data_IF_231147744385
#
_entry.id   IF_231147744385
#
_cell.length_a   1.000
_cell.length_b   1.000
_cell.length_c   1.000
_cell.angle_alpha   90.00
_cell.angle_beta   90.00
_cell.angle_gamma   90.00
#
_symmetry.space_group_name_H-M   'P 1'
#
loop_
_entity.id
_entity.type
_entity.pdbx_description
1 polymer ?
#
# COMPACT_ATOMS: atom_id res chain seq x y z
N UNK A 1 -19.65 14.87 -21.64
CA UNK A 1 -19.53 13.46 -22.85
C UNK A 1 -18.74 12.09 -21.56
N UNK A 2 -17.91 12.89 -20.65
CA UNK A 2 -17.14 12.01 -19.74
C UNK A 2 -17.80 11.09 -18.76
N UNK A 3 -19.25 11.70 -18.64
CA UNK A 3 -19.76 10.56 -17.35
C UNK A 3 -20.62 9.45 -17.85
N UNK A 4 -20.87 9.36 -19.36
CA UNK A 4 -21.44 8.19 -19.75
C UNK A 4 -20.28 6.77 -20.00
N UNK A 5 -19.23 7.47 -19.92
CA UNK A 5 -17.87 6.16 -19.69
C UNK A 5 -17.72 5.47 -18.52
N UNK A 6 -17.70 6.23 -17.84
CA UNK A 6 -17.63 5.76 -16.24
C UNK A 6 -18.45 4.55 -15.60
N UNK A 7 -19.64 4.94 -16.25
CA UNK A 7 -20.73 4.07 -15.81
C UNK A 7 -20.80 2.36 -16.15
N UNK A 8 -20.06 2.32 -17.51
CA UNK A 8 -19.67 1.12 -17.93
C UNK A 8 -18.39 0.63 -17.33
N UNK A 9 -17.58 1.45 -17.19
CA UNK A 9 -16.46 0.76 -15.79
C UNK A 9 -16.60 0.44 -14.73
N UNK A 10 -17.77 1.16 -14.21
CA UNK A 10 -18.22 0.61 -12.61
C UNK A 10 -19.26 -0.64 -12.73
N UNK A 11 -19.72 -0.67 -13.75
CA UNK A 11 -20.41 -2.39 -14.39
C UNK A 11 -19.79 -2.93 -14.86
N UNK A 12 -18.51 -2.61 -15.40
CA UNK A 12 -17.40 -3.78 -16.06
C UNK A 12 -17.29 -5.21 -14.69
N UNK A 13 -17.10 -6.42 -15.25
CA UNK A 13 -16.62 -7.80 -14.48
C UNK A 13 -15.81 -7.53 -13.74
N UNK A 14 -14.84 -6.47 -14.04
CA UNK A 14 -13.32 -6.72 -12.76
C UNK A 14 -13.98 -6.08 -11.64
N UNK A 15 -14.67 -5.18 -11.45
CA UNK A 15 -15.25 -4.19 -10.09
C UNK A 15 -16.10 -5.72 -9.40
N UNK A 16 -17.19 -6.68 -9.73
CA UNK A 16 -17.94 -7.54 -8.88
C UNK A 16 -17.06 -8.67 -8.90
N UNK A 17 -15.89 -8.75 -9.84
CA UNK A 17 -14.40 -9.61 -9.54
C UNK A 17 -13.65 -9.42 -8.18
N UNK A 18 -13.50 -8.34 -8.50
CA UNK A 18 -12.14 -7.47 -7.01
C UNK A 18 -12.91 -7.58 -5.64
N UNK A 19 -14.90 -7.31 -5.63
CA UNK A 19 -15.34 -7.05 -4.50
C UNK A 19 -15.28 -7.99 -3.53
N UNK A 20 -14.70 -9.60 -3.38
CA UNK A 20 -14.85 -10.30 -2.68
C UNK A 20 -13.23 -10.11 -1.96
N UNK A 21 -12.36 -9.17 -2.18
CA UNK A 21 -11.23 -9.15 -1.81
C UNK A 21 -10.61 -7.65 -1.34
N UNK A 22 -12.29 -6.95 -2.08
CA UNK A 22 -12.37 -5.91 -0.72
C UNK A 22 -12.81 -5.74 0.20
N UNK A 23 -14.26 -6.96 0.40
CA UNK A 23 -15.00 -7.56 1.90
C UNK A 23 -13.36 -8.13 2.37
N UNK A 24 -12.83 -9.25 1.71
CA UNK A 24 -12.72 -9.59 2.80
C UNK A 24 -11.21 -8.72 3.78
N UNK A 25 -10.35 -7.76 2.47
CA UNK A 25 -9.76 -6.69 3.15
C UNK A 25 -9.96 -5.88 4.70
N UNK A 26 -11.28 -5.28 4.20
CA UNK A 26 -12.12 -4.32 4.97
C UNK A 26 -12.38 -5.72 6.31
N UNK A 27 -12.68 -7.01 6.32
CA UNK A 27 -13.41 -7.52 7.64
C UNK A 27 -11.89 -7.87 8.23
N UNK A 28 -10.84 -8.62 8.18
CA UNK A 28 -9.48 -8.38 8.00
C UNK A 28 -9.07 -7.22 8.81
N UNK A 29 -8.65 -5.59 8.46
CA UNK A 29 -8.40 -4.93 8.73
C UNK A 29 -9.54 -4.53 10.57
N UNK A 30 -10.97 -4.06 9.75
CA UNK A 30 -11.72 -4.07 11.25
C UNK A 30 -11.78 -5.14 12.24
N UNK A 31 -11.33 -6.06 11.71
CA UNK A 31 -10.92 -7.12 13.00
C UNK A 31 -9.73 -6.83 13.85
N UNK A 32 -8.66 -6.58 12.96
CA UNK A 32 -7.81 -6.48 13.68
C UNK A 32 -7.26 -4.60 14.69
N UNK A 33 -8.59 -3.85 14.09
CA UNK A 33 -9.01 -2.25 14.94
C UNK A 33 -9.18 -2.82 15.95
N UNK A 34 -10.80 -3.56 16.04
CA UNK A 34 -11.69 -4.15 17.00
C UNK A 34 -10.74 -4.75 18.58
N UNK A 35 -10.17 -5.77 17.59
CA UNK A 35 -9.00 -6.32 18.71
C UNK A 35 -7.88 -6.09 18.99
N UNK A 36 -7.21 -5.41 18.29
CA UNK A 36 -5.77 -4.64 19.10
C UNK A 36 -6.00 -3.06 18.99
N UNK A 37 -6.50 -2.70 17.91
CA UNK A 37 -6.43 -0.92 17.88
C UNK A 37 -7.07 -0.17 18.98
N UNK A 38 -8.42 -0.15 18.78
CA UNK A 38 -9.76 0.43 19.81
C UNK A 38 -9.09 -0.04 21.28
N UNK A 39 -9.27 -1.10 21.73
CA UNK A 39 -9.68 -1.42 23.10
C UNK A 39 -8.44 -1.09 24.09
N UNK A 40 -7.17 -0.73 23.15
CA UNK A 40 -5.80 -0.53 23.76
C UNK A 40 -6.04 1.31 23.97
N UNK A 41 -6.77 2.07 23.13
CA UNK A 41 -6.82 3.54 22.92
C UNK A 41 -5.91 3.93 22.02
N UNK A 42 -5.03 2.64 21.25
CA UNK A 42 -4.33 3.23 19.83
C UNK A 42 -4.90 3.41 18.69
N UNK A 43 -5.19 5.07 18.92
CA UNK A 43 -5.87 5.94 17.35
C UNK A 43 -4.98 6.08 16.20
N UNK A 44 -4.76 5.30 15.58
CA UNK A 44 -3.63 4.85 14.31
C UNK A 44 -3.86 5.61 13.03
N UNK A 45 -4.09 7.32 13.68
CA UNK A 45 -4.27 8.11 12.30
C UNK A 45 -5.30 8.31 11.51
N UNK A 46 -5.50 8.90 10.48
CA UNK A 46 -6.54 8.99 9.86
C UNK A 46 -8.08 9.33 10.38
N UNK A 47 -9.00 9.10 9.44
CA UNK A 47 -10.71 9.25 9.98
C UNK A 47 -11.15 8.69 10.98
N UNK A 48 -10.69 6.75 10.91
CA UNK A 48 -11.29 6.00 12.01
C UNK A 48 -10.06 6.43 13.42
N UNK A 49 -9.22 6.96 13.41
CA UNK A 49 -8.19 7.21 14.33
C UNK A 49 -9.19 8.36 14.88
N UNK A 50 -9.37 9.17 14.39
CA UNK A 50 -10.14 10.37 14.89
C UNK A 50 -11.63 9.71 15.41
N UNK A 51 -11.98 9.16 14.89
CA UNK A 51 -13.47 8.58 15.23
C UNK A 51 -13.24 7.60 16.52
N UNK A 52 -12.16 7.28 16.61
CA UNK A 52 -11.70 6.30 18.18
C UNK A 52 -11.44 7.53 19.10
N UNK A 53 -10.80 8.46 18.94
CA UNK A 53 -10.81 9.77 19.82
C UNK A 53 -11.96 10.00 20.03
N UNK A 54 -12.84 10.35 19.30
CA UNK A 54 -14.37 10.82 19.45
C UNK A 54 -15.46 10.00 20.53
N UNK A 55 -15.35 8.76 20.04
CA UNK A 55 -15.90 7.08 20.51
C UNK A 55 -15.62 7.44 22.12
N UNK A 56 -13.96 7.49 22.10
CA UNK A 56 -13.79 7.59 24.00
C UNK A 56 -14.15 8.92 24.80
N UNK A 57 -13.94 10.02 23.84
CA UNK A 57 -14.67 11.36 24.61
C UNK A 57 -16.18 11.02 25.19
N UNK A 58 -16.64 10.48 23.88
CA UNK A 58 -18.24 10.68 23.77
C UNK A 58 -18.61 9.49 24.74
N UNK A 59 -17.63 8.52 25.18
CA UNK A 59 -18.02 7.61 26.27
C UNK A 59 -17.39 7.80 27.84
N UNK A 60 -17.07 8.84 28.14
CA UNK A 60 -16.71 9.24 29.18
C UNK A 60 -17.96 10.11 29.75
N UNK A 61 -18.59 10.86 28.65
CA UNK A 61 -19.81 11.55 28.78
C UNK A 61 -21.25 10.61 28.87
N UNK A 62 -20.73 9.89 28.81
CA UNK A 62 -22.28 8.26 28.87
C UNK A 62 -22.79 8.29 27.23
N UNK A 63 -22.43 8.42 26.17
CA UNK A 63 -22.67 8.59 25.01
C UNK A 63 -22.17 7.58 24.37
N UNK A 64 -22.49 6.62 23.83
CA UNK A 64 -21.72 5.37 22.96
C UNK A 64 -21.94 5.73 21.42
N UNK A 65 -20.61 6.48 20.97
CA UNK A 65 -21.00 6.42 19.41
C UNK A 65 -19.89 5.06 18.75
N UNK A 66 -20.65 4.56 18.21
CA UNK A 66 -20.06 3.19 17.09
C UNK A 66 -19.12 4.07 16.20
N UNK A 67 -17.36 3.25 16.25
CA UNK A 67 -16.27 4.11 15.61
C UNK A 67 -16.64 3.68 14.18
N UNK A 68 -17.19 2.66 13.41
CA UNK A 68 -17.64 2.50 11.93
C UNK A 68 -18.58 3.36 11.58
N UNK A 69 -19.95 3.51 12.43
CA UNK A 69 -20.94 4.78 11.58
C UNK A 69 -19.89 5.95 11.66
N UNK A 70 -19.04 6.15 12.75
CA UNK A 70 -18.74 8.04 12.76
C UNK A 70 -17.92 7.85 11.63
N UNK A 71 -16.86 6.34 11.31
CA UNK A 71 -16.09 6.73 9.74
C UNK A 71 -16.74 6.54 9.01
N UNK A 72 -18.19 6.37 8.23
CA UNK A 72 -18.75 6.57 7.34
C UNK A 72 -19.24 7.64 7.15
N UNK A 73 -20.18 8.07 8.22
CA UNK A 73 -20.11 9.56 7.99
C UNK A 73 -19.34 10.36 7.67
N UNK A 74 -18.06 10.52 8.63
CA UNK A 74 -17.27 11.45 7.90
C UNK A 74 -16.68 11.04 6.64
N UNK A 75 -16.21 10.07 6.13
CA UNK A 75 -15.70 9.58 5.10
C UNK A 75 -16.88 10.19 4.02
N UNK A 76 -18.34 9.56 4.54
CA UNK A 76 -19.00 10.25 3.30
C UNK A 76 -19.26 12.06 3.25
N UNK A 77 -18.77 13.07 3.61
CA UNK A 77 -18.62 13.92 3.87
C UNK A 77 -17.65 14.75 3.26
N UNK A 78 -16.30 13.67 3.21
CA UNK A 78 -15.14 14.06 2.58
C UNK A 78 -15.20 13.69 1.46
N UNK A 79 -15.98 12.88 1.04
CA UNK A 79 -16.30 12.63 -0.32
C UNK A 79 -17.45 13.16 -1.26
N UNK A 80 -18.16 13.85 -0.36
CA UNK A 80 -18.35 15.02 -1.06
C UNK A 80 -17.78 16.06 -1.51
N UNK A 81 -16.74 16.31 -0.96
CA UNK A 81 -15.72 17.09 -1.34
C UNK A 81 -15.40 17.13 -2.73
N UNK A 82 -14.72 15.52 -2.52
CA UNK A 82 -14.08 15.10 -3.98
C UNK A 82 -14.97 14.65 -5.23
N UNK A 83 -16.14 14.52 -4.89
CA UNK A 83 -16.76 14.23 -5.75
C UNK A 83 -16.95 15.47 -6.77
N UNK A 84 -17.08 16.68 -6.84
CA UNK A 84 -16.88 17.28 -7.42
C UNK A 84 -15.57 17.60 -8.75
N UNK A 85 -14.75 16.84 -8.42
CA UNK A 85 -13.49 16.25 -9.00
C UNK A 85 -12.75 15.42 -9.58
N UNK A 86 -13.28 14.19 -8.73
CA UNK A 86 -12.71 13.01 -9.19
C UNK A 86 -13.85 12.48 -10.08
N UNK A 87 -13.62 11.47 -10.99
CA UNK A 87 -14.54 10.61 -11.72
C UNK A 87 -15.74 9.44 -10.93
N UNK A 88 -16.71 9.55 -11.41
CA UNK A 88 -18.03 8.29 -10.46
C UNK A 88 -17.23 7.09 -9.86
N UNK A 89 -16.28 6.47 -10.65
CA UNK A 89 -15.67 5.46 -10.38
C UNK A 89 -14.81 5.54 -9.38
N UNK A 90 -14.41 6.28 -9.33
CA UNK A 90 -13.38 6.89 -8.16
C UNK A 90 -14.47 6.49 -6.44
N UNK A 91 -14.94 7.88 -7.17
CA UNK A 91 -16.29 7.50 -5.91
C UNK A 91 -16.77 6.51 -5.65
N UNK A 92 -17.18 5.44 -6.33
CA UNK A 92 -18.21 4.29 -5.72
C UNK A 92 -17.13 3.39 -5.12
N UNK A 93 -15.97 3.13 -6.01
CA UNK A 93 -14.75 2.48 -5.32
C UNK A 93 -14.72 3.20 -3.81
N UNK A 94 -14.39 4.06 -3.85
CA UNK A 94 -14.09 4.77 -2.25
C UNK A 94 -14.83 4.44 -1.63
N UNK A 95 -16.42 5.13 -1.74
CA UNK A 95 -17.92 4.77 -0.90
C UNK A 95 -17.74 3.24 -0.83
N UNK A 96 -17.40 2.00 -1.38
CA UNK A 96 -17.57 0.56 -1.26
C UNK A 96 -16.51 0.62 0.00
N UNK A 97 -15.28 1.02 -0.13
CA UNK A 97 -14.09 0.61 0.93
C UNK A 97 -14.57 1.16 2.07
N UNK A 98 -14.93 2.62 2.54
CA UNK A 98 -15.30 3.15 3.66
C UNK A 98 -16.38 2.72 4.40
N UNK A 99 -17.39 2.27 3.77
CA UNK A 99 -18.93 1.56 3.57
C UNK A 99 -18.49 0.52 4.47
N UNK A 100 -17.99 -0.42 4.02
CA UNK A 100 -17.64 -2.06 4.13
C UNK A 100 -16.84 -2.15 5.51
N UNK A 101 -15.91 -1.14 5.46
CA UNK A 101 -14.67 -0.79 6.89
C UNK A 101 -15.80 -0.53 7.77
N UNK A 102 -16.56 0.67 8.06
CA UNK A 102 -16.95 1.09 8.96
C UNK A 102 -18.18 0.07 9.10
N UNK A 103 -18.67 -0.49 8.51
CA UNK A 103 -19.65 -1.71 8.58
C UNK A 103 -19.44 -2.88 9.36
N UNK A 104 -17.99 -3.40 8.36
CA UNK A 104 -17.33 -4.92 9.53
C UNK A 104 -16.95 -4.26 10.83
N UNK A 105 -16.53 -3.25 11.18
CA UNK A 105 -16.08 -2.66 12.25
C UNK A 105 -16.94 -2.78 13.39
N UNK A 106 -18.24 -2.18 13.40
CA UNK A 106 -19.22 -2.20 14.01
C UNK A 106 -19.99 -3.25 13.91
N UNK A 107 -19.81 -4.23 13.26
CA UNK A 107 -20.31 -5.44 12.88
C UNK A 107 -19.57 -6.62 14.48
N UNK A 108 -18.70 -6.29 13.96
CA UNK A 108 -17.58 -7.23 14.64
C UNK A 108 -17.04 -6.99 15.63
N UNK A 109 -17.52 -5.56 16.21
CA UNK A 109 -17.16 -4.61 17.79
C UNK A 109 -18.01 -5.99 19.06
N UNK A 110 -18.84 -6.50 18.83
CA UNK A 110 -19.71 -6.86 20.06
C UNK A 110 -19.14 -8.66 19.85
N UNK A 111 -18.31 -9.21 18.80
CA UNK A 111 -18.14 -10.69 18.48
C UNK A 111 -16.45 -10.54 18.85
N UNK A 112 -16.21 -9.74 18.97
CA UNK A 112 -14.43 -9.79 19.40
C UNK A 112 -14.48 -9.22 20.31
N UNK A 113 -14.10 -10.19 21.09
CA UNK A 113 -13.09 -10.17 22.50
C UNK A 113 -12.02 -9.37 22.39
N UNK A 114 -12.12 -8.55 23.46
CA UNK A 114 -10.79 -7.27 23.21
C UNK A 114 -9.50 -7.81 23.81
N UNK A 115 -8.41 -7.24 22.83
CA UNK A 115 -6.67 -7.69 23.65
C UNK A 115 -6.76 -6.65 24.18
N UNK A 116 -7.17 -6.34 25.18
CA UNK A 116 -6.49 -5.08 26.22
C UNK A 116 -5.28 -5.91 26.85
N UNK A 117 -4.03 -5.36 26.69
CA UNK A 117 -3.28 -5.60 28.09
C UNK A 117 -2.38 -4.52 28.33
N UNK A 118 -1.79 -4.77 29.47
CA UNK A 118 -0.41 -3.84 29.81
C UNK A 118 0.76 -3.58 29.31
N UNK A 119 0.81 -3.97 28.15
CA UNK A 119 1.63 -4.16 27.46
C UNK A 119 1.34 -3.90 26.01
N UNK A 120 1.96 -2.65 25.70
CA UNK A 120 0.99 -1.54 24.26
C UNK A 120 1.69 -2.13 23.01
N UNK A 121 2.88 -2.46 23.13
CA UNK A 121 3.67 -3.07 22.54
C UNK A 121 3.48 -4.52 21.19
N UNK A 122 2.51 -4.98 21.84
CA UNK A 122 1.93 -6.59 20.97
C UNK A 122 0.92 -5.61 20.33
N UNK A 123 -0.43 -5.34 20.69
CA UNK A 123 -1.32 -5.01 19.89
C UNK A 123 -0.80 -3.49 19.12
N UNK A 124 -0.05 -3.03 19.30
CA UNK A 124 0.42 -1.93 18.34
C UNK A 124 1.36 -2.54 17.08
N UNK A 125 2.03 -3.50 17.44
CA UNK A 125 2.60 -4.78 16.55
C UNK A 125 1.51 -5.52 15.55
N UNK A 126 1.14 -6.10 15.94
CA UNK A 126 0.13 -7.30 15.38
C UNK A 126 -1.12 -6.40 15.17
N UNK A 127 -1.64 -5.02 15.49
CA UNK A 127 -2.61 -4.08 14.53
C UNK A 127 -1.97 -3.52 13.47
N UNK A 128 -0.97 -2.97 13.53
CA UNK A 128 -0.60 -2.62 12.68
C UNK A 128 -0.32 -3.78 11.30
N UNK A 129 0.42 -4.32 11.58
CA UNK A 129 0.23 -5.60 10.74
C UNK A 129 -0.56 -5.97 9.94
N UNK A 130 -1.54 -6.58 10.85
CA UNK A 130 -3.10 -6.79 10.42
C UNK A 130 -3.67 -5.85 9.71
N UNK A 131 -3.72 -4.85 10.30
CA UNK A 131 -4.66 -4.02 9.72
C UNK A 131 -3.98 -3.48 8.49
N UNK A 132 -2.53 -3.59 8.16
CA UNK A 132 -1.71 -2.98 6.92
C UNK A 132 -2.38 -4.01 6.08
N UNK A 133 -1.93 -5.47 6.05
CA UNK A 133 -2.65 -6.56 5.29
C UNK A 133 -3.69 -6.11 4.84
N UNK A 134 -4.73 -5.94 5.61
CA UNK A 134 -6.04 -5.45 5.30
C UNK A 134 -6.44 -4.53 4.16
N UNK A 135 -5.57 -3.31 4.77
CA UNK A 135 -6.02 -2.04 3.63
C UNK A 135 -5.11 -2.07 2.63
N UNK A 136 -4.03 -2.87 2.27
CA UNK A 136 -3.16 -3.32 1.37
C UNK A 136 -3.76 -3.85 0.17
N UNK A 137 -4.69 -5.27 0.58
CA UNK A 137 -5.98 -5.60 0.13
C UNK A 137 -6.53 -4.98 -0.91
N UNK A 138 -7.23 -4.42 -0.23
CA UNK A 138 -8.15 -2.99 -0.91
C UNK A 138 -8.16 -2.38 -1.48
N UNK A 139 -6.58 -1.72 -1.32
CA UNK A 139 -5.99 -1.05 -2.27
C UNK A 139 -5.44 -1.48 -3.31
N UNK A 140 -4.67 -2.50 -3.33
CA UNK A 140 -4.68 -3.62 -4.51
C UNK A 140 -5.47 -4.19 -5.44
N UNK A 141 -6.94 -3.95 -4.96
CA UNK A 141 -8.26 -4.41 -5.37
C UNK A 141 -8.73 -2.92 -6.24
N UNK A 142 -7.93 -1.80 -5.94
CA UNK A 142 -8.32 -0.37 -6.58
C UNK A 142 -9.72 0.06 -5.93
N UNK A 143 -9.58 -0.08 -4.95
CA UNK A 143 -10.60 0.67 -3.76
C UNK A 143 -10.05 1.25 -2.83
N UNK A 144 -10.43 2.47 -2.04
CA UNK A 144 -9.84 3.51 -1.17
C UNK A 144 -10.80 2.90 0.32
N UNK A 145 -9.96 3.40 1.40
CA UNK A 145 -10.88 3.23 2.66
C UNK A 145 -11.14 4.38 3.21
N UNK A 146 -11.47 5.83 2.27
CA UNK A 146 -11.55 7.22 3.00
C UNK A 146 -10.25 7.77 3.76
N UNK A 147 -10.50 8.53 4.77
CA UNK A 147 -9.80 8.81 5.67
C UNK A 147 -8.84 10.08 4.94
N UNK A 148 -7.38 10.09 5.85
CA UNK A 148 -6.40 11.02 5.57
C UNK A 148 -5.62 11.17 3.93
N UNK A 149 -6.18 9.87 3.57
CA UNK A 149 -5.73 9.51 2.04
C UNK A 149 -6.61 10.96 0.96
N UNK A 150 -8.01 10.71 1.41
CA UNK A 150 -9.09 11.77 0.74
C UNK A 150 -8.60 12.94 0.89
N UNK A 151 -8.53 12.96 2.50
CA UNK A 151 -8.00 14.68 2.60
C UNK A 151 -6.46 15.01 2.20
N UNK A 152 -5.62 13.89 2.04
CA UNK A 152 -3.96 14.66 1.50
C UNK A 152 -4.34 14.30 -0.01
N UNK A 153 -4.96 14.36 -0.64
CA UNK A 153 -5.25 14.67 -1.80
C UNK A 153 -6.31 15.54 -2.37
N UNK A 154 -6.76 16.23 -1.25
CA UNK A 154 -7.68 17.24 -1.46
C UNK A 154 -6.34 18.69 -1.18
N UNK A 155 -5.64 18.38 -0.34
CA UNK A 155 -4.88 19.31 0.14
C UNK A 155 -3.80 19.44 -1.38
N UNK A 156 -3.08 18.49 -1.58
CA UNK A 156 -2.49 18.21 -2.90
C UNK A 156 -2.65 18.58 -3.70
N UNK A 157 -3.47 18.68 -4.23
CA UNK A 157 -4.70 19.41 -5.75
C UNK A 157 -4.50 20.43 -5.69
N UNK A 158 -4.48 21.34 -4.63
CA UNK A 158 -4.67 22.44 -4.29
C UNK A 158 -3.37 23.36 -3.64
N UNK A 159 -2.80 22.38 -3.81
CA UNK A 159 -1.33 22.92 -3.27
C UNK A 159 -0.09 21.94 -3.68
N UNK A 160 1.12 22.58 -3.65
CA UNK A 160 2.47 22.13 -3.93
C UNK A 160 3.02 20.80 -3.34
N UNK A 161 2.73 20.38 -2.28
CA UNK A 161 2.41 19.74 -1.00
C UNK A 161 2.19 17.87 -1.68
N UNK A 162 3.36 17.32 -1.63
CA UNK A 162 3.06 15.79 -1.92
C UNK A 162 1.62 15.23 -1.21
N UNK A 163 1.08 14.37 -2.20
CA UNK A 163 -0.09 13.28 -1.47
C UNK A 163 0.38 12.57 0.15
N UNK A 164 1.66 12.06 0.03
CA UNK A 164 1.74 11.08 0.61
C UNK A 164 2.83 12.15 2.36
N UNK A 165 3.49 12.93 1.86
CA UNK A 165 3.76 14.14 3.00
C UNK A 165 2.45 14.32 3.53
N UNK A 166 1.66 14.84 3.02
CA UNK A 166 0.43 15.64 3.59
C UNK A 166 -0.54 14.39 4.31
N UNK A 167 -0.65 13.42 3.98
CA UNK A 167 -1.15 12.03 4.52
C UNK A 167 -0.82 12.05 6.01
N UNK A 168 0.82 11.76 5.60
CA UNK A 168 1.37 11.45 7.36
C UNK A 168 1.41 12.71 8.09
N UNK A 169 1.40 13.86 7.56
CA UNK A 169 1.10 15.15 8.86
C UNK A 169 -0.14 15.06 9.36
N UNK A 170 -1.08 14.43 8.34
CA UNK A 170 -2.35 14.38 9.49
C UNK A 170 -2.75 13.35 10.42
N UNK A 171 -1.88 12.46 9.74
CA UNK A 171 -1.72 11.13 10.74
C UNK A 171 -1.14 11.43 11.93
N UNK A 172 -0.02 11.66 11.86
CA UNK A 172 0.57 12.63 13.05
C UNK A 172 0.11 13.28 13.82
N UNK A 173 -1.03 14.35 13.19
CA UNK A 173 -1.82 14.97 13.72
C UNK A 173 -2.90 14.57 14.76
N UNK A 174 -3.61 13.41 14.28
CA UNK A 174 -4.56 12.68 14.83
C UNK A 174 -3.71 11.98 16.02
N UNK A 175 -2.86 10.64 15.80
CA UNK A 175 -1.75 10.52 16.76
C UNK A 175 -2.04 11.27 18.11
N UNK A 176 -1.08 12.68 17.53
CA UNK A 176 -1.10 13.67 18.65
C UNK A 176 -2.14 13.79 19.19
N UNK A 177 -3.32 14.18 18.61
CA UNK A 177 -4.23 14.37 19.46
C UNK A 177 -4.54 13.48 20.37
N UNK A 178 -4.42 12.00 20.10
CA UNK A 178 -4.78 11.35 20.95
C UNK A 178 -3.91 11.03 22.59
N UNK A 179 -3.14 11.94 22.78
CA UNK A 179 -2.09 11.97 23.92
C UNK A 179 -3.26 12.47 25.03
N UNK A 180 -3.76 13.52 24.87
CA UNK A 180 -4.53 14.15 25.87
C UNK A 180 -5.47 13.53 26.03
N UNK A 181 -6.49 12.43 25.47
CA UNK A 181 -7.58 11.65 25.42
C UNK A 181 -7.34 10.32 26.14
N UNK A 182 -6.21 9.76 25.92
CA UNK A 182 -5.66 8.43 26.27
C UNK A 182 -4.32 8.61 27.05
N UNK A 183 -2.90 8.87 26.70
CA UNK A 183 -2.19 9.02 27.04
C UNK A 183 -0.99 9.28 25.80
N UNK A 184 0.44 10.11 26.05
CA UNK A 184 1.25 10.12 25.40
C UNK A 184 1.98 8.54 25.23
N UNK A 185 1.99 7.62 26.00
CA UNK A 185 2.53 6.74 25.27
C UNK A 185 1.48 6.06 24.18
N UNK A 186 0.14 6.12 24.39
CA UNK A 186 -0.59 5.02 23.62
C UNK A 186 -1.05 6.06 22.39
N UNK A 187 0.05 7.51 22.50
CA UNK A 187 0.06 8.38 21.29
C UNK A 187 0.93 7.65 20.38
N UNK A 188 2.08 7.52 21.26
CA UNK A 188 3.64 6.98 20.71
C UNK A 188 3.35 5.40 19.91
N UNK A 189 3.08 4.56 20.55
CA UNK A 189 2.60 3.38 20.04
C UNK A 189 1.56 2.90 18.85
N UNK A 190 0.66 4.29 18.83
CA UNK A 190 -0.42 4.17 17.90
C UNK A 190 0.61 4.53 16.60
N UNK A 191 1.56 5.97 17.04
CA UNK A 191 2.24 6.04 15.69
C UNK A 191 3.26 4.87 15.37
N UNK A 192 3.93 4.25 16.26
CA UNK A 192 4.54 2.76 16.08
C UNK A 192 3.60 1.59 14.73
N UNK A 193 2.16 1.85 15.16
CA UNK A 193 1.48 0.94 14.48
C UNK A 193 0.71 1.15 13.22
N UNK A 194 0.86 2.55 12.44
CA UNK A 194 0.71 3.38 11.61
C UNK A 194 1.78 2.59 10.70
N UNK A 195 3.09 3.24 10.84
CA UNK A 195 4.84 3.02 10.64
C UNK A 195 4.41 1.59 9.76
N UNK A 196 4.20 0.63 10.83
CA UNK A 196 4.75 -0.74 11.02
C UNK A 196 3.58 -0.67 9.71
N UNK A 197 1.80 -0.52 9.75
CA UNK A 197 1.03 -0.56 9.10
C UNK A 197 1.31 -0.04 7.45
N UNK A 198 2.24 1.05 7.09
CA UNK A 198 2.40 1.55 6.04
C UNK A 198 3.56 0.35 5.54
N UNK A 199 4.35 0.30 6.09
CA UNK A 199 5.36 -1.29 5.72
C UNK A 199 4.54 -1.98 4.82
N UNK A 200 3.84 -2.86 5.60
CA UNK A 200 3.21 -3.83 5.14
C UNK A 200 2.14 -3.46 4.20
N UNK A 201 1.34 -2.55 3.94
CA UNK A 201 0.66 -1.91 3.11
C UNK A 201 1.09 -1.48 1.59
N UNK A 202 2.86 -1.38 1.91
CA UNK A 202 3.30 -1.38 0.36
C UNK A 202 3.77 -2.29 -0.09
N UNK A 203 3.87 -3.46 1.03
CA UNK A 203 4.57 -4.58 0.91
C UNK A 203 3.43 -5.79 0.05
N UNK A 204 2.27 -5.45 0.57
CA UNK A 204 1.15 -6.19 -0.02
C UNK A 204 0.36 -5.67 -1.37
N UNK A 205 0.97 -4.38 -1.75
CA UNK A 205 0.70 -3.43 -2.99
C UNK A 205 1.23 -4.00 -3.92
N UNK A 206 2.79 -3.52 -3.81
CA UNK A 206 3.63 -4.32 -4.40
C UNK A 206 3.35 -6.01 -4.97
N UNK A 207 3.21 -6.59 -3.96
CA UNK A 207 2.49 -8.02 -4.03
C UNK A 207 3.81 -8.65 -4.60
N UNK A 208 5.19 -8.48 -4.00
CA UNK A 208 6.67 -9.13 -3.98
C UNK A 208 7.11 -9.09 -5.47
N UNK A 209 6.62 -8.18 -6.53
CA UNK A 209 7.17 -7.90 -8.05
C UNK A 209 7.98 -7.18 -8.06
N UNK A 210 8.35 -6.57 -6.94
CA UNK A 210 9.67 -5.69 -7.72
C UNK A 210 10.73 -6.54 -8.29
N UNK A 211 10.78 -5.66 -9.81
CA UNK A 211 11.55 -6.04 -10.82
C UNK A 211 12.69 -5.90 -10.37
N UNK A 212 14.11 -6.40 -10.98
CA UNK A 212 15.30 -5.78 -10.83
C UNK A 212 15.80 -5.12 -12.29
N UNK A 213 16.90 -4.95 -12.48
CA UNK A 213 17.25 -4.08 -13.58
C UNK A 213 19.02 -4.66 -13.48
N UNK A 214 19.44 -5.42 -13.94
CA UNK A 214 21.23 -6.29 -14.11
C UNK A 214 21.54 -5.51 -15.24
N UNK A 215 22.87 -5.06 -15.26
CA UNK A 215 23.60 -4.61 -15.67
C UNK A 215 24.44 -5.24 -15.48
N UNK A 216 25.48 -6.53 -16.56
CA UNK A 216 26.56 -7.22 -16.93
C UNK A 216 27.54 -6.68 -17.72
N UNK A 217 28.65 -6.51 -17.36
CA UNK A 217 30.14 -6.74 -17.72
C UNK A 217 30.62 -7.22 -18.02
N UNK A 218 30.66 -7.98 -19.66
CA UNK A 218 31.58 -9.43 -19.38
C UNK A 218 32.28 -9.74 -21.15
N UNK A 219 33.08 -9.65 -21.18
CA UNK A 219 33.42 -10.00 -22.65
C UNK A 219 33.51 -11.40 -23.01
N UNK A 220 32.56 -12.66 -22.38
CA UNK A 220 31.56 -13.10 -22.72
C UNK A 220 30.13 -13.16 -23.06
N UNK A 221 30.09 -11.77 -22.94
CA UNK A 221 28.50 -11.20 -23.36
C UNK A 221 27.75 -12.55 -24.56
N UNK A 222 27.70 -12.95 -25.30
CA UNK A 222 27.27 -13.58 -26.49
C UNK A 222 26.84 -14.86 -25.67
N UNK A 223 27.61 -15.53 -25.10
CA UNK A 223 26.75 -17.03 -24.08
C UNK A 223 26.30 -16.23 -22.72
N UNK A 224 26.66 -15.65 -22.17
CA UNK A 224 25.73 -14.92 -21.21
C UNK A 224 24.39 -14.85 -21.57
N UNK A 225 24.26 -14.17 -22.85
CA UNK A 225 22.84 -13.64 -23.46
C UNK A 225 21.69 -14.66 -23.73
N UNK A 226 22.51 -15.70 -24.68
CA UNK A 226 21.51 -17.26 -24.75
C UNK A 226 21.19 -17.74 -23.68
N UNK A 227 21.97 -18.05 -22.52
CA UNK A 227 21.47 -18.75 -21.17
C UNK A 227 20.82 -17.25 -21.02
N UNK A 228 20.61 -16.03 -20.87
CA UNK A 228 19.56 -15.79 -20.54
C UNK A 228 18.29 -15.66 -21.28
N UNK A 229 18.46 -15.84 -22.51
CA UNK A 229 17.49 -15.42 -23.63
C UNK A 229 16.49 -17.08 -23.43
N UNK A 230 17.13 -18.53 -23.33
CA UNK A 230 16.90 -19.51 -24.08
C UNK A 230 16.90 -20.16 -22.27
N UNK A 231 17.77 -19.76 -21.26
CA UNK A 231 17.24 -20.85 -20.31
C UNK A 231 16.70 -19.92 -19.19
N UNK A 232 16.59 -18.64 -19.29
CA UNK A 232 15.69 -17.84 -17.98
C UNK A 232 14.40 -17.55 -19.20
N UNK A 233 14.29 -17.48 -20.10
CA UNK A 233 13.43 -16.86 -20.96
C UNK A 233 12.85 -15.58 -21.06
N UNK A 234 14.56 -14.79 -21.03
CA UNK A 234 14.03 -13.14 -20.71
C UNK A 234 15.22 -12.54 -21.91
N UNK A 235 14.41 -11.62 -22.26
CA UNK A 235 15.09 -10.69 -23.16
C UNK A 235 15.67 -9.71 -22.49
N UNK A 236 16.69 -9.88 -23.33
CA UNK A 236 18.69 -8.82 -23.18
C UNK A 236 19.02 -7.31 -24.11
N UNK A 237 19.25 -6.79 -23.67
CA UNK A 237 19.38 -5.49 -24.11
C UNK A 237 21.02 -5.46 -24.03
N UNK A 238 21.59 -5.20 -25.15
CA UNK A 238 22.92 -5.40 -24.99
C UNK A 238 23.78 -3.18 -25.43
N UNK A 239 24.25 -2.58 -24.96
CA UNK A 239 25.17 -1.66 -24.72
C UNK A 239 26.34 -1.71 -25.34
N UNK A 240 26.71 -0.53 -26.04
CA UNK A 240 28.03 -0.30 -26.30
C UNK A 240 28.84 0.36 -25.12
N UNK A 241 29.42 0.19 -24.67
CA UNK A 241 30.23 1.18 -23.75
C UNK A 241 31.91 1.04 -23.89
N UNK A 242 32.56 1.99 -22.99
CA UNK A 242 33.62 2.32 -23.17
C UNK A 242 34.32 2.00 -22.16
N UNK A 243 35.27 1.21 -21.70
CA UNK A 243 36.13 1.39 -20.41
C UNK A 243 36.86 2.60 -20.22
N UNK A 244 36.69 3.74 -19.40
CA UNK A 244 37.81 4.79 -19.23
C UNK A 244 38.92 4.99 -19.15
N UNK A 245 39.41 3.65 -18.29
CA UNK A 245 40.57 3.44 -18.16
C UNK A 245 41.30 3.01 -19.19
N UNK A 246 41.02 1.53 -19.76
CA UNK A 246 41.49 1.18 -21.05
C UNK A 246 41.10 1.27 -22.29
N UNK A 247 40.81 2.54 -22.83
CA UNK A 247 39.84 2.95 -24.19
C UNK A 247 39.05 1.50 -24.38
N UNK A 248 39.26 0.51 -24.13
CA UNK A 248 38.63 -0.68 -24.87
C UNK A 248 37.24 -0.56 -24.73
N UNK A 249 36.38 -1.04 -25.82
CA UNK A 249 35.10 -1.33 -26.22
C UNK A 249 34.71 -2.24 -25.07
N UNK A 250 33.74 -2.09 -24.42
CA UNK A 250 32.69 -3.22 -22.57
C UNK A 250 31.68 -3.32 -23.37
N UNK A 251 31.32 -4.31 -23.74
CA UNK A 251 29.70 -4.78 -23.91
C UNK A 251 29.14 -4.96 -22.90
N UNK A 252 28.09 -4.03 -22.28
CA UNK A 252 26.80 -4.45 -21.28
C UNK A 252 25.61 -4.76 -21.83
N UNK A 253 25.17 -6.33 -21.02
CA UNK A 253 24.16 -6.48 -21.48
C UNK A 253 22.94 -5.80 -20.10
N UNK A 254 21.77 -5.37 -20.75
CA UNK A 254 21.14 -4.87 -19.64
C UNK A 254 19.63 -6.06 -19.75
N UNK A 255 19.26 -6.35 -18.53
CA UNK A 255 18.03 -7.56 -18.49
C UNK A 255 17.29 -7.05 -17.22
N UNK A 256 15.99 -7.08 -17.19
CA UNK A 256 14.90 -6.98 -16.28
C UNK A 256 14.23 -8.26 -15.96
N UNK A 257 14.80 -8.86 -14.36
CA UNK A 257 14.26 -9.80 -13.92
C UNK A 257 13.49 -10.03 -12.45
N UNK A 258 12.63 -10.98 -12.24
CA UNK A 258 12.39 -10.95 -11.10
C UNK A 258 12.97 -11.32 -9.88
N UNK A 259 12.84 -10.92 -8.31
CA UNK A 259 13.53 -11.26 -7.49
C UNK A 259 14.01 -12.27 -7.37
N UNK A 260 13.55 -13.48 -8.06
CA UNK A 260 13.20 -15.22 -7.65
C UNK A 260 14.18 -15.17 -8.77
N UNK A 261 13.93 -14.60 -10.03
CA UNK A 261 14.97 -15.51 -11.48
C UNK A 261 16.39 -14.56 -10.90
N UNK A 262 16.82 -13.32 -10.16
CA UNK A 262 17.84 -12.79 -9.82
C UNK A 262 19.28 -13.84 -9.51
N UNK A 263 19.12 -14.85 -8.61
CA UNK A 263 19.56 -15.64 -7.86
C UNK A 263 20.30 -16.66 -8.91
N UNK A 264 19.35 -16.89 -9.72
CA UNK A 264 19.43 -17.88 -10.98
C UNK A 264 20.81 -17.16 -12.15
N UNK A 265 19.75 -15.71 -12.22
CA UNK A 265 20.76 -14.94 -13.20
C UNK A 265 22.28 -15.18 -12.72
N UNK A 266 22.48 -14.69 -11.48
CA UNK A 266 23.93 -14.60 -10.89
C UNK A 266 24.35 -16.16 -11.19
N UNK A 267 24.15 -17.23 -11.03
CA UNK A 267 24.35 -18.55 -11.33
C UNK A 267 25.15 -18.98 -12.75
N UNK A 268 24.18 -18.00 -13.11
CA UNK A 268 24.55 -18.00 -15.18
C UNK A 268 25.29 -17.24 -15.33
N UNK A 269 25.53 -16.44 -14.90
CA UNK A 269 26.60 -14.85 -14.95
C UNK A 269 28.43 -15.82 -14.88
N UNK A 270 28.18 -16.37 -13.18
CA UNK A 270 29.42 -17.18 -12.20
C UNK A 270 29.73 -18.13 -13.14
N UNK A 271 28.77 -18.89 -13.59
CA UNK A 271 29.33 -19.84 -14.50
C UNK A 271 30.10 -19.70 -15.97
N UNK A 272 29.62 -18.54 -16.31
CA UNK A 272 30.58 -18.20 -18.04
C UNK A 272 31.70 -17.22 -17.58
N UNK A 273 31.50 -16.98 -16.60
CA UNK A 273 32.66 -15.30 -16.63
C UNK A 273 32.68 -15.36 -14.87
N UNK A 274 33.56 -15.76 -13.93
CA UNK A 274 33.41 -15.65 -12.66
C UNK A 274 34.16 -13.98 -12.40
N UNK A 275 34.54 -13.34 -13.72
CA UNK A 275 35.41 -11.99 -13.44
C UNK A 275 34.27 -10.55 -13.80
N UNK A 276 33.39 -11.33 -14.26
CA UNK A 276 32.39 -10.42 -14.73
C UNK A 276 31.61 -9.53 -14.03
N UNK A 277 31.17 -8.25 -14.26
CA UNK A 277 30.82 -7.05 -13.12
C UNK A 277 29.30 -7.28 -13.15
N UNK A 278 28.72 -7.36 -11.76
CA UNK A 278 27.07 -7.93 -11.87
C UNK A 278 26.73 -6.39 -10.96
N UNK A 279 25.88 -5.54 -11.65
CA UNK A 279 24.85 -4.79 -11.35
C UNK A 279 23.55 -4.38 -11.02
N UNK A 280 23.38 -4.32 -9.82
CA UNK A 280 21.35 -5.01 -9.41
C UNK A 280 20.96 -3.42 -9.32
N UNK A 281 19.69 -2.63 -9.91
CA UNK A 281 19.31 -2.10 -9.33
C UNK A 281 17.73 -1.87 -9.20
N UNK A 282 17.46 -1.52 -8.39
CA UNK A 282 15.43 -1.82 -8.02
C UNK A 282 15.08 -0.85 -9.35
N UNK A 283 14.14 -1.61 -9.94
CA UNK A 283 13.02 -1.30 -11.21
C UNK A 283 11.79 -0.96 -10.24
N UNK A 284 11.08 0.29 -10.46
CA UNK A 284 9.93 0.63 -9.68
C UNK A 284 8.75 -0.04 -10.60
N UNK A 285 8.57 0.25 -12.02
CA UNK A 285 7.87 -0.49 -12.94
C UNK A 285 8.26 -0.56 -13.98
N UNK A 286 8.17 -1.77 -14.73
CA UNK A 286 8.56 -2.11 -15.72
C UNK A 286 7.33 -2.47 -16.56
N UNK A 287 6.89 -2.44 -17.78
CA UNK A 287 5.68 -2.12 -18.85
C UNK A 287 6.30 -2.77 -20.25
N UNK A 288 5.39 -3.54 -20.76
CA UNK A 288 5.51 -4.27 -22.20
C UNK A 288 5.60 -5.64 -21.76
N UNK A 289 6.26 -6.22 -23.07
CA UNK A 289 6.30 -7.79 -23.47
C UNK A 289 6.97 -8.73 -22.43
N UNK A 290 6.51 -8.92 -21.56
CA UNK A 290 6.74 -10.14 -20.19
C UNK A 290 6.63 -9.28 -19.00
N UNK A 291 6.09 -8.03 -19.14
CA UNK A 291 6.01 -7.30 -17.82
C UNK A 291 4.18 -6.93 -18.13
N UNK A 292 4.39 -5.79 -17.07
CA UNK A 292 2.99 -5.22 -16.88
C UNK A 292 2.16 -4.49 -18.03
N UNK A 293 1.00 -4.63 -18.62
CA UNK A 293 0.28 -3.88 -19.95
C UNK A 293 0.62 -2.64 -19.88
N UNK A 294 1.11 -1.77 -20.66
CA UNK A 294 0.72 -0.19 -20.66
C UNK A 294 -0.37 0.42 -20.63
N UNK A 295 -1.21 -0.50 -21.04
CA UNK A 295 -2.61 -0.08 -20.82
C UNK A 295 -3.77 -0.69 -19.27
N UNK A 296 -2.98 -0.87 -18.31
CA UNK A 296 -3.69 -1.50 -17.20
C UNK A 296 -3.57 -0.61 -16.28
#
# INVERSE_FOLDING_TARGET
MAYRLDIKRILSMNFFHDLPKIMFGCALAAIATDLFLIPNGLAAGGVTGLATIIQAVGASHGISLPVGIQTIVMNALLLLVVMREGGMFYVVQTATGFVLLGFFTDLFAPFVAPLAHADLMLPAMWGGIITGIGYGMVLRAGANTGGSDTIGQIISRNTSLPVGSTVMAIDVAVCALSAPVFSVENALYAGLSMVISGYVIDAVVDGGNRRRMVLIISDKFPDIAADIMYGLGRGCTKFRATGMYSGAEKPVIMVIVSRRELNTLKTIVRERDPHAIVTVADVTEAFGEGFKDISA
#
